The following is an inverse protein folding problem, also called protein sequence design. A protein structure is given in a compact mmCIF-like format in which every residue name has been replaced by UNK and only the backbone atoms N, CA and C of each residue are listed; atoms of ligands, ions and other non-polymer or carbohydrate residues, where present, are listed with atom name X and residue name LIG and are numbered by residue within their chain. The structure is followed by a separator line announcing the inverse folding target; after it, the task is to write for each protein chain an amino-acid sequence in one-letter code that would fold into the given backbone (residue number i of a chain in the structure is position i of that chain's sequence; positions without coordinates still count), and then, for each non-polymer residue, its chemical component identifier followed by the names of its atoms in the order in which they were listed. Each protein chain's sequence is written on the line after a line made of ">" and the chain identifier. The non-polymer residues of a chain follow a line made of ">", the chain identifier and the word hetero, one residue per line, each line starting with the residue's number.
data_IF_064736635014
#
_entry.id   IF_064736635014
#
_cell.length_a   1.000
_cell.length_b   1.000
_cell.length_c   1.000
_cell.angle_alpha   90.00
_cell.angle_beta   90.00
_cell.angle_gamma   90.00
#
_symmetry.space_group_name_H-M   'P 1'
#
loop_
_entity.id
_entity.type
_entity.pdbx_description
1 polymer ?
#
# COMPACT_ATOMS: atom_id res chain seq x y z
N UNK A 1 -22.75 22.15 -10.15
CA UNK A 1 -21.74 21.63 -9.72
C UNK A 1 -22.37 20.96 -8.48
N UNK A 2 -21.60 19.60 -7.86
CA UNK A 2 -21.24 18.90 -8.45
C UNK A 2 -21.41 17.04 -7.91
N UNK A 3 -21.30 16.58 -8.45
CA UNK A 3 -21.84 14.84 -8.65
C UNK A 3 -21.10 14.04 -7.60
N UNK A 4 -21.18 14.43 -6.11
CA UNK A 4 -20.86 13.17 -5.07
C UNK A 4 -21.98 12.83 -4.49
N UNK A 5 -23.28 12.80 -4.90
CA UNK A 5 -24.35 12.37 -4.35
C UNK A 5 -24.64 10.86 -4.12
N UNK A 6 -23.94 9.47 -4.68
CA UNK A 6 -24.45 8.74 -4.36
C UNK A 6 -23.37 7.72 -5.09
N UNK A 7 -22.23 7.18 -4.22
CA UNK A 7 -21.95 6.31 -3.89
C UNK A 7 -22.21 5.67 -2.45
N UNK A 8 -23.29 5.31 -1.88
CA UNK A 8 -23.72 4.47 -0.59
C UNK A 8 -24.58 3.71 -1.16
N UNK A 9 -23.50 2.71 -1.03
CA UNK A 9 -24.04 1.30 -0.70
C UNK A 9 -22.99 -0.11 -1.20
N UNK A 10 -22.00 0.02 -0.54
CA UNK A 10 -21.24 -1.14 -0.38
C UNK A 10 -20.61 -0.88 0.80
N UNK A 11 -20.73 -0.92 2.12
CA UNK A 11 -19.36 -1.40 3.24
C UNK A 11 -17.77 -1.36 2.80
N UNK A 12 -17.35 -0.20 2.91
CA UNK A 12 -16.01 0.32 2.22
C UNK A 12 -15.22 -0.15 3.43
N UNK A 13 -15.22 -1.90 4.09
CA UNK A 13 -14.72 -2.57 4.35
C UNK A 13 -13.17 -1.91 5.19
N UNK A 14 -12.89 -1.68 6.31
CA UNK A 14 -12.37 -0.98 7.13
C UNK A 14 -10.57 -0.66 6.60
N UNK A 15 -9.93 -1.87 5.78
CA UNK A 15 -8.53 -1.61 4.94
C UNK A 15 -9.17 -0.87 3.72
N UNK A 16 -9.86 -0.43 3.47
CA UNK A 16 -9.43 0.93 2.13
C UNK A 16 -8.95 2.02 3.21
N UNK A 17 -9.84 2.13 4.15
CA UNK A 17 -9.90 3.54 5.18
C UNK A 17 -8.33 3.26 5.31
N UNK A 18 -7.89 2.20 6.00
CA UNK A 18 -6.18 2.42 7.04
C UNK A 18 -5.54 2.53 5.11
N UNK A 19 -5.82 1.50 4.32
CA UNK A 19 -5.06 1.77 2.89
C UNK A 19 -5.00 3.71 2.07
N UNK A 20 -5.90 4.32 2.71
CA UNK A 20 -5.87 5.73 2.45
C UNK A 20 -4.95 6.63 3.84
N UNK A 21 -5.13 6.39 4.60
CA UNK A 21 -4.63 7.05 5.71
C UNK A 21 -3.36 6.64 6.01
N UNK A 22 -2.81 5.38 5.86
CA UNK A 22 -1.30 5.12 5.15
C UNK A 22 -0.83 5.93 4.39
N UNK A 23 -1.38 6.50 2.98
CA UNK A 23 -1.07 7.32 2.37
C UNK A 23 -0.53 8.45 2.74
N UNK A 24 -1.96 9.08 3.30
CA UNK A 24 -2.00 10.35 4.20
C UNK A 24 -0.47 10.21 5.10
N UNK A 25 -0.30 9.32 6.19
CA UNK A 25 1.04 9.46 6.96
C UNK A 25 2.23 9.29 6.22
N UNK A 26 2.31 8.61 4.84
CA UNK A 26 3.73 8.69 4.79
C UNK A 26 3.94 9.97 3.62
N UNK A 27 2.63 11.19 3.25
CA UNK A 27 2.84 12.69 3.36
C UNK A 27 3.53 13.49 3.89
N UNK A 28 2.50 13.05 5.50
CA UNK A 28 3.05 13.86 6.62
C UNK A 28 4.20 13.17 6.75
N UNK A 29 5.16 12.54 6.38
CA UNK A 29 6.49 12.06 6.81
C UNK A 29 6.55 10.74 7.90
N UNK A 30 5.36 10.25 8.52
CA UNK A 30 5.03 9.18 9.28
C UNK A 30 5.22 7.75 8.88
N UNK A 31 6.58 7.65 8.49
CA UNK A 31 6.51 6.14 7.77
C UNK A 31 6.00 4.80 8.63
N UNK A 32 6.39 4.89 10.22
CA UNK A 32 6.17 3.93 10.69
C UNK A 32 4.16 3.65 11.22
N UNK A 33 3.50 4.95 11.22
CA UNK A 33 2.00 5.16 11.60
C UNK A 33 1.01 4.42 10.06
N UNK A 34 2.22 5.28 8.25
CA UNK A 34 2.00 4.41 7.17
C UNK A 34 1.95 2.98 7.67
N UNK A 35 3.14 2.12 7.70
CA UNK A 35 2.93 0.97 8.29
C UNK A 35 2.02 0.09 8.79
N UNK A 36 2.21 0.48 10.37
CA UNK A 36 1.30 -0.05 11.04
C UNK A 36 -1.06 -0.03 10.23
N UNK A 37 -1.30 1.14 9.28
CA UNK A 37 -2.16 1.01 8.70
C UNK A 37 -2.10 0.12 7.69
N UNK A 38 -0.96 0.18 7.12
CA UNK A 38 -0.86 -0.59 5.84
C UNK A 38 -0.84 -2.19 6.24
N UNK A 39 -0.44 -2.48 7.43
CA UNK A 39 -0.19 -3.87 8.06
C UNK A 39 -2.06 -4.41 8.33
N UNK A 40 -2.65 -3.49 9.33
CA UNK A 40 -3.93 -3.73 9.45
C UNK A 40 -4.99 -3.74 8.17
N UNK A 41 -4.57 -3.01 7.08
CA UNK A 41 -4.97 -3.32 5.71
C UNK A 41 -5.12 -4.52 5.32
N UNK A 42 -3.90 -5.19 5.69
CA UNK A 42 -3.17 -6.43 4.96
C UNK A 42 -4.02 -7.46 5.74
N UNK A 43 -3.89 -6.95 7.08
CA UNK A 43 -4.55 -8.51 7.57
C UNK A 43 -6.25 -8.67 7.54
N UNK A 44 -6.51 -7.79 7.08
CA UNK A 44 -8.16 -7.46 6.84
C UNK A 44 -8.43 -8.04 5.03
N UNK A 45 -7.04 -8.24 4.86
CA UNK A 45 -7.76 -8.09 3.47
C UNK A 45 -6.05 -8.57 2.27
N UNK A 46 -5.92 -10.30 2.81
CA UNK A 46 -4.74 -10.46 2.49
C UNK A 46 -4.71 -10.58 1.17
N UNK A 47 -5.61 -10.86 0.16
CA UNK A 47 -5.81 -11.02 -0.79
C UNK A 47 -5.86 -9.41 -1.98
N UNK A 48 -5.79 -8.72 -1.29
CA UNK A 48 -5.63 -7.06 -1.57
C UNK A 48 -4.49 -6.49 -2.18
N UNK A 49 -3.63 -6.83 -3.58
CA UNK A 49 -2.28 -5.91 -3.89
C UNK A 49 -2.30 -4.56 -3.53
N UNK A 50 -3.30 -3.93 -3.37
CA UNK A 50 -3.09 -2.67 -3.29
C UNK A 50 -2.74 -2.39 -1.43
N UNK A 51 -2.85 -3.07 -0.75
CA UNK A 51 -2.75 -3.63 0.94
C UNK A 51 -1.17 -3.82 0.67
N UNK A 52 -0.33 -4.91 0.03
CA UNK A 52 0.85 -4.70 0.29
C UNK A 52 1.60 -3.65 -0.36
N UNK A 53 0.93 -3.35 -1.42
CA UNK A 53 1.43 -2.18 -2.40
C UNK A 53 1.59 -0.66 -1.02
N UNK A 54 0.87 -0.75 -0.16
CA UNK A 54 0.89 0.21 1.12
C UNK A 54 2.17 -0.10 1.79
N UNK A 55 2.01 -1.11 1.86
CA UNK A 55 3.55 -1.72 3.12
C UNK A 55 4.45 -1.72 2.77
N UNK A 56 4.53 -2.27 1.21
CA UNK A 56 6.08 -1.70 0.75
C UNK A 56 6.22 -0.14 0.45
N UNK A 57 5.51 0.33 -0.11
CA UNK A 57 5.83 1.82 0.24
C UNK A 57 6.25 2.73 1.30
N UNK A 58 5.07 1.84 2.43
CA UNK A 58 5.68 2.41 3.91
C UNK A 58 7.02 1.79 4.63
N UNK A 59 7.51 0.88 4.04
CA UNK A 59 8.46 -0.01 4.44
C UNK A 59 10.20 1.02 3.80
N UNK A 60 9.56 1.45 2.15
CA UNK A 60 10.52 2.22 1.68
C UNK A 60 11.07 3.62 1.90
N UNK A 61 9.50 3.92 2.57
CA UNK A 61 9.68 5.20 2.93
C UNK A 61 10.61 5.09 4.38
N UNK A 62 10.42 4.15 4.93
CA UNK A 62 11.63 3.48 6.22
C UNK A 62 12.53 3.28 5.86
N UNK A 63 12.98 3.36 4.45
CA UNK A 63 14.92 2.82 4.28
C UNK A 63 14.39 1.53 4.17
N UNK A 64 13.53 0.46 4.61
CA UNK A 64 13.74 -0.92 4.88
C UNK A 64 13.41 -1.32 3.34
N UNK A 65 14.68 -1.45 2.28
CA UNK A 65 14.17 -1.43 1.05
C UNK A 65 13.94 -3.17 1.06
N UNK A 66 14.71 -4.35 1.83
CA UNK A 66 14.39 -5.40 1.46
C UNK A 66 12.94 -6.01 2.35
N UNK A 67 12.41 -5.84 3.30
CA UNK A 67 10.91 -5.59 3.28
C UNK A 67 10.13 -5.04 2.46
N UNK A 68 10.20 -3.85 2.19
CA UNK A 68 9.44 -3.44 0.79
C UNK A 68 9.44 -4.34 -0.59
N UNK A 69 10.49 -5.01 -0.93
CA UNK A 69 10.75 -5.49 -2.15
C UNK A 69 9.94 -7.14 -1.81
N UNK A 70 9.85 -7.68 -0.80
CA UNK A 70 8.80 -8.54 -0.40
C UNK A 70 7.65 -8.43 -0.27
N UNK A 71 7.22 -7.13 -0.28
CA UNK A 71 6.05 -7.05 0.21
C UNK A 71 5.26 -6.53 -0.87
N UNK A 72 6.49 -5.92 -2.22
CA UNK A 72 5.77 -6.15 -3.37
C UNK A 72 5.79 -6.90 -4.65
N UNK A 73 6.61 -7.71 -4.10
CA UNK A 73 6.65 -8.94 -4.72
C UNK A 73 5.46 -9.92 -4.78
N UNK A 74 4.45 -9.77 -3.53
CA UNK A 74 3.96 -10.25 -3.02
C UNK A 74 2.35 -9.70 -3.88
N UNK A 75 2.19 -8.08 -3.36
CA UNK A 75 1.99 -7.44 -4.16
C UNK A 75 1.31 -7.73 -5.95
N UNK A 76 2.28 -8.20 -6.88
CA UNK A 76 2.83 -8.43 -7.58
C UNK A 76 2.36 -9.79 -7.99
N UNK A 77 2.58 -10.03 -7.11
CA UNK A 77 1.58 -12.02 -7.14
C UNK A 77 -0.18 -12.02 -7.16
N UNK A 78 -0.51 -11.16 -6.53
CA UNK A 78 -1.95 -10.79 -6.60
C UNK A 78 -2.72 -10.07 -8.12
N UNK A 79 -1.62 -9.25 -8.30
CA UNK A 79 -1.80 -8.55 -9.83
C UNK A 79 -1.04 -7.69 -10.59
N UNK A 80 -0.39 -9.30 -11.36
CA UNK A 80 0.92 -8.98 -12.13
C UNK A 80 0.91 -8.10 -13.35
N UNK A 81 -0.38 -7.49 -13.82
CA UNK A 81 -0.41 -6.55 -14.56
C UNK A 81 -0.03 -5.19 -14.29
N UNK A 82 0.23 -4.88 -12.78
CA UNK A 82 0.34 -3.32 -12.31
C UNK A 82 1.60 -3.07 -12.63
N UNK A 83 1.72 -2.33 -13.46
CA UNK A 83 3.03 -1.74 -13.83
C UNK A 83 3.64 -0.93 -12.45
N UNK A 84 2.72 -0.30 -11.92
CA UNK A 84 2.82 0.72 -10.79
C UNK A 84 3.39 -0.15 -9.77
N UNK A 85 3.16 -1.57 -9.33
CA UNK A 85 3.91 -2.05 -8.51
C UNK A 85 5.24 -3.01 -9.03
N UNK A 86 5.27 -3.23 -10.39
CA UNK A 86 6.59 -3.63 -10.95
C UNK A 86 7.80 -2.35 -11.07
N UNK A 87 7.10 -1.14 -11.45
CA UNK A 87 8.07 0.27 -10.80
C UNK A 87 8.45 0.44 -9.55
N UNK A 88 7.67 0.02 -8.38
CA UNK A 88 7.93 0.38 -6.97
C UNK A 88 9.08 -0.89 -6.44
N UNK A 89 8.63 -2.41 -6.65
CA UNK A 89 9.42 -3.36 -6.78
C UNK A 89 10.96 -3.06 -7.35
N UNK A 90 11.08 -2.31 -8.40
CA UNK A 90 12.35 -2.46 -9.22
C UNK A 90 13.48 -1.42 -8.25
N UNK A 91 12.61 -0.25 -8.43
CA UNK A 91 12.92 0.81 -7.23
C UNK A 91 13.35 0.67 -5.94
N UNK A 92 12.79 -0.36 -5.34
CA UNK A 92 13.39 -0.99 -4.23
C UNK A 92 14.45 -2.03 -4.16
N UNK A 93 14.42 -2.77 -5.44
CA UNK A 93 15.61 -3.55 -5.16
C UNK A 93 16.80 -2.83 -5.73
N UNK A 94 16.78 -1.76 -6.68
CA UNK A 94 17.79 -0.46 -6.71
C UNK A 94 18.35 -0.26 -5.50
N UNK A 95 17.72 0.32 -4.62
CA UNK A 95 17.57 1.32 -3.58
C UNK A 95 17.96 -0.06 -2.16
N UNK A 96 18.89 -1.28 -2.59
CA UNK A 96 19.03 -2.21 -1.71
C UNK A 96 20.43 -2.30 -2.43
N UNK A 97 20.91 -1.99 -3.22
CA UNK A 97 21.99 -1.83 -3.60
C UNK A 97 23.30 -0.16 -3.11
#
# INVERSE_FOLDING_TARGET
>A
MTFYGKVLDTDPSDATMYANQSLCWLRMRHGKLALEDALKCRMMRPRWSKAWYREGAALSFMKNYEGAADAFREALQLDPKNEEIKEALRKAEKAME
#
